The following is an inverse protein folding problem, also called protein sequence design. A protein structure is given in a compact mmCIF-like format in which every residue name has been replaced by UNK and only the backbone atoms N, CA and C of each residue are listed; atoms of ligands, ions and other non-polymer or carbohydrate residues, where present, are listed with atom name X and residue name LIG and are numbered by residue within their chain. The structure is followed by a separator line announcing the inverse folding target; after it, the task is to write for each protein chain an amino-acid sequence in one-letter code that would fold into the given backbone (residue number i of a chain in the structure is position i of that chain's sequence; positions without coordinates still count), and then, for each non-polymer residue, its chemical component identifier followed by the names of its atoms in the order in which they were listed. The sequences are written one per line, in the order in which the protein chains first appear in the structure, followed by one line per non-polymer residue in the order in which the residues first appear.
data_IF_047617804223
#
_entry.id   IF_047617804223
#
_cell.length_a   1.000
_cell.length_b   1.000
_cell.length_c   1.000
_cell.angle_alpha   90.00
_cell.angle_beta   90.00
_cell.angle_gamma   90.00
#
_symmetry.space_group_name_H-M   'P 1'
#
loop_
_entity.id
_entity.type
_entity.pdbx_description
1 polymer ?
#
# COMPACT_ATOMS: atom_id res chain seq x y z
N UNK A 1 -31.11 17.99 -44.56
CA UNK A 1 -30.81 18.65 -43.59
C UNK A 1 -30.57 17.44 -42.41
N UNK A 2 -29.66 16.52 -42.48
CA UNK A 2 -29.15 15.67 -41.55
C UNK A 2 -28.62 16.59 -40.40
N UNK A 3 -28.84 16.10 -39.32
CA UNK A 3 -28.74 16.95 -38.03
C UNK A 3 -26.61 16.57 -37.53
N UNK A 4 -26.05 17.22 -37.57
CA UNK A 4 -24.80 17.31 -37.02
C UNK A 4 -24.90 17.82 -35.83
N UNK A 5 -25.52 16.34 -34.57
CA UNK A 5 -25.21 16.62 -33.26
C UNK A 5 -25.13 15.25 -32.88
N UNK A 6 -23.89 14.23 -33.12
CA UNK A 6 -23.44 13.18 -32.63
C UNK A 6 -21.80 13.06 -32.22
N UNK A 7 -21.27 14.45 -32.48
CA UNK A 7 -19.70 14.26 -32.31
C UNK A 7 -19.05 14.95 -30.63
N UNK A 8 -19.99 15.28 -29.76
CA UNK A 8 -19.64 15.98 -28.90
C UNK A 8 -18.86 15.57 -27.42
N UNK A 9 -19.22 13.61 -27.48
CA UNK A 9 -19.17 12.75 -25.96
C UNK A 9 -17.71 12.51 -26.04
N UNK A 10 -16.70 12.89 -26.93
CA UNK A 10 -15.19 12.42 -26.79
C UNK A 10 -14.16 13.19 -26.30
N UNK A 11 -14.72 14.66 -26.06
CA UNK A 11 -13.85 15.64 -25.99
C UNK A 11 -12.75 15.83 -24.60
N UNK A 12 -13.00 14.72 -23.56
CA UNK A 12 -12.54 14.84 -22.23
C UNK A 12 -11.98 13.58 -21.74
N UNK A 13 -12.44 12.50 -22.30
CA UNK A 13 -11.60 10.87 -22.40
C UNK A 13 -10.06 11.15 -23.00
N UNK A 14 -9.99 12.03 -23.55
CA UNK A 14 -8.58 11.84 -24.64
C UNK A 14 -8.13 12.74 -23.75
N UNK A 15 -8.14 13.84 -23.30
CA UNK A 15 -7.08 14.80 -22.67
C UNK A 15 -6.34 14.39 -21.29
N UNK A 16 -7.92 12.75 -20.71
CA UNK A 16 -7.16 12.48 -19.31
C UNK A 16 -6.12 11.43 -19.82
N UNK A 17 -6.54 10.41 -21.04
CA UNK A 17 -5.90 9.35 -21.35
C UNK A 17 -4.18 9.73 -21.81
N UNK A 18 -4.67 11.43 -22.48
CA UNK A 18 -3.01 11.99 -22.60
C UNK A 18 -2.48 12.36 -21.66
N UNK A 19 -2.91 12.96 -20.29
CA UNK A 19 -2.04 13.49 -19.13
C UNK A 19 -1.61 12.17 -18.60
N UNK A 20 -2.53 10.84 -18.74
CA UNK A 20 -1.47 9.67 -18.13
C UNK A 20 -0.49 9.48 -18.68
N UNK A 21 -0.97 9.42 -20.63
CA UNK A 21 0.65 9.00 -21.01
C UNK A 21 1.72 10.10 -20.89
N UNK A 22 1.45 11.21 -20.65
CA UNK A 22 2.66 12.56 -20.66
C UNK A 22 3.19 12.51 -19.13
N UNK A 23 2.27 11.92 -18.11
CA UNK A 23 2.91 11.89 -16.56
C UNK A 23 3.45 11.07 -16.84
N UNK A 24 3.78 9.58 -17.44
CA UNK A 24 4.36 8.58 -17.45
C UNK A 24 5.49 8.56 -18.48
N UNK A 25 5.34 9.48 -19.58
CA UNK A 25 6.61 9.84 -20.66
C UNK A 25 7.75 10.74 -19.25
N UNK A 26 7.02 11.82 -19.03
CA UNK A 26 7.94 12.62 -18.41
C UNK A 26 8.86 12.07 -17.42
N UNK A 27 7.72 11.79 -16.36
CA UNK A 27 8.44 11.31 -14.81
C UNK A 27 8.56 10.37 -14.11
N UNK A 28 7.31 9.15 -14.66
CA UNK A 28 7.60 7.79 -13.97
C UNK A 28 8.18 6.98 -14.58
N UNK A 29 8.94 6.26 -13.94
CA UNK A 29 9.98 5.70 -14.34
C UNK A 29 9.05 4.20 -14.90
N UNK A 30 9.48 3.22 -15.91
CA UNK A 30 8.78 2.05 -16.52
C UNK A 30 9.39 0.87 -15.48
N UNK A 31 10.50 1.37 -14.11
CA UNK A 31 11.26 0.14 -13.60
C UNK A 31 11.64 0.98 -11.86
N UNK A 32 11.48 0.76 -11.12
CA UNK A 32 11.94 1.25 -9.73
C UNK A 32 13.30 1.33 -9.40
N UNK A 33 14.31 1.97 -9.04
CA UNK A 33 15.51 2.29 -9.16
C UNK A 33 15.98 1.25 -7.40
N UNK A 34 16.61 0.67 -7.26
CA UNK A 34 17.48 0.60 -6.32
C UNK A 34 18.92 1.24 -5.68
N UNK A 35 18.68 2.10 -4.42
CA UNK A 35 19.78 2.79 -3.97
C UNK A 35 20.00 2.33 -2.50
N UNK A 36 21.59 2.83 -2.39
CA UNK A 36 21.83 3.18 -0.77
C UNK A 36 21.34 3.66 -0.18
N UNK A 37 21.37 3.92 0.90
CA UNK A 37 20.74 4.90 2.20
C UNK A 37 20.67 6.60 1.63
N UNK A 38 19.93 7.15 1.38
CA UNK A 38 20.12 8.67 0.77
C UNK A 38 20.05 9.48 2.38
N UNK A 39 20.70 10.86 2.04
CA UNK A 39 20.49 11.83 3.21
C UNK A 39 19.22 12.01 3.11
N UNK A 40 18.67 12.91 3.93
CA UNK A 40 17.11 13.60 4.39
C UNK A 40 16.95 14.63 3.22
N UNK A 41 18.04 15.23 2.69
CA UNK A 41 18.00 16.02 1.71
C UNK A 41 17.50 15.79 0.30
N UNK A 42 18.42 14.59 -0.25
CA UNK A 42 18.35 13.51 -1.23
C UNK A 42 16.94 12.98 -1.56
N UNK A 43 16.78 12.23 0.00
CA UNK A 43 15.55 11.50 0.18
C UNK A 43 14.44 12.45 -0.49
N UNK A 44 13.98 13.35 0.36
CA UNK A 44 13.03 14.72 -0.17
C UNK A 44 12.95 15.07 -1.27
N UNK A 45 13.98 15.15 -1.87
CA UNK A 45 14.28 16.22 -3.49
C UNK A 45 14.37 14.98 -4.18
N UNK A 46 14.30 14.12 -4.53
CA UNK A 46 14.62 13.30 -5.73
C UNK A 46 13.40 11.96 -5.45
N UNK A 47 12.83 11.53 -4.44
CA UNK A 47 11.83 10.85 -4.47
C UNK A 47 10.65 11.32 -3.81
N UNK A 48 10.60 12.15 -2.38
CA UNK A 48 9.36 12.48 -2.17
C UNK A 48 8.62 13.81 -2.54
N UNK A 49 9.22 14.98 -2.62
CA UNK A 49 8.60 15.88 -3.61
C UNK A 49 8.42 15.29 -5.56
N UNK A 50 8.92 14.48 -5.60
CA UNK A 50 9.00 13.60 -6.86
C UNK A 50 7.70 12.86 -7.28
N UNK A 51 7.00 12.48 -6.21
CA UNK A 51 6.34 11.22 -5.75
C UNK A 51 6.38 10.27 -6.81
N UNK A 52 7.84 9.88 -6.32
CA UNK A 52 8.43 8.73 -6.83
C UNK A 52 9.01 7.22 -6.38
N UNK A 53 8.05 6.49 -6.48
CA UNK A 53 8.72 5.20 -5.81
C UNK A 53 10.57 4.98 -5.62
N UNK A 54 10.66 3.98 -4.52
CA UNK A 54 12.18 3.83 -4.95
C UNK A 54 12.64 2.69 -4.02
N UNK A 55 13.42 1.57 -4.14
CA UNK A 55 13.66 0.68 -3.30
C UNK A 55 14.86 0.99 -2.42
N UNK A 56 15.47 0.91 -1.15
CA UNK A 56 16.14 1.91 -0.43
C UNK A 56 17.25 0.19 -0.14
N UNK A 57 18.56 -0.15 -0.21
CA UNK A 57 19.65 -1.41 0.30
C UNK A 57 19.96 -0.59 1.52
N UNK A 58 20.42 -1.32 2.21
CA UNK A 58 21.34 -1.38 3.52
C UNK A 58 20.65 -0.53 4.81
N UNK A 59 18.91 0.29 4.49
CA UNK A 59 18.32 0.55 5.28
C UNK A 59 18.23 0.14 6.95
N UNK A 60 18.09 -1.25 6.63
CA UNK A 60 17.73 -2.12 7.82
C UNK A 60 18.76 -2.66 8.07
N UNK A 61 20.07 -2.60 8.08
CA UNK A 61 21.18 -3.56 8.35
C UNK A 61 21.55 -3.70 10.07
N UNK A 62 21.05 -2.54 10.72
CA UNK A 62 21.34 -2.20 11.92
C UNK A 62 20.24 -2.83 12.76
N UNK A 63 19.08 -3.69 11.93
CA UNK A 63 17.96 -4.46 12.86
C UNK A 63 18.06 -5.41 12.94
N UNK A 64 18.47 -5.87 14.13
CA UNK A 64 18.39 -7.27 14.73
C UNK A 64 17.64 -8.40 14.54
N UNK A 65 16.71 -8.08 13.78
CA UNK A 65 15.02 -8.50 12.96
C UNK A 65 15.63 -9.67 11.73
N UNK A 66 16.65 -8.59 11.40
CA UNK A 66 17.16 -9.28 10.23
C UNK A 66 17.71 -10.79 10.50
N UNK A 67 18.21 -10.87 11.78
CA UNK A 67 18.97 -11.88 11.90
C UNK A 67 18.07 -12.88 12.96
N UNK A 68 17.13 -12.21 13.86
CA UNK A 68 16.44 -13.41 14.69
C UNK A 68 15.30 -13.67 14.12
N UNK A 69 14.52 -12.84 13.43
CA UNK A 69 13.23 -13.36 12.83
C UNK A 69 13.57 -14.28 11.17
N UNK A 70 14.53 -14.76 10.90
CA UNK A 70 14.74 -16.29 10.70
C UNK A 70 14.14 -17.64 10.82
N UNK A 71 13.16 -17.60 11.61
CA UNK A 71 12.87 -18.85 11.80
C UNK A 71 11.34 -18.42 13.12
N UNK A 72 10.36 -18.90 12.80
CA UNK A 72 8.94 -18.87 13.60
C UNK A 72 8.96 -18.75 14.80
N UNK A 73 10.11 -19.81 15.88
CA UNK A 73 10.18 -20.25 16.66
C UNK A 73 10.40 -19.17 17.70
N UNK A 74 11.63 -18.13 17.04
CA UNK A 74 11.73 -16.92 17.73
C UNK A 74 10.05 -15.87 17.74
N UNK A 75 9.13 -15.86 16.91
CA UNK A 75 7.88 -15.75 16.72
C UNK A 75 7.44 -15.96 18.58
N UNK A 76 7.13 -17.44 18.35
CA UNK A 76 6.65 -18.18 19.57
C UNK A 76 6.91 -18.08 20.41
N UNK A 77 8.03 -18.15 20.76
CA UNK A 77 9.25 -17.79 22.35
C UNK A 77 8.60 -16.30 22.73
N UNK A 78 8.74 -15.32 21.89
CA UNK A 78 8.46 -14.17 22.26
C UNK A 78 7.36 -13.36 22.24
N UNK A 79 5.99 -14.00 21.37
CA UNK A 79 4.97 -13.67 21.63
C UNK A 79 4.22 -14.76 22.69
N UNK A 80 4.58 -15.89 22.48
CA UNK A 80 3.70 -16.78 22.78
C UNK A 80 2.22 -16.77 22.68
N UNK A 81 1.33 -16.68 23.91
CA UNK A 81 -0.08 -16.14 23.86
C UNK A 81 -0.80 -15.42 23.81
N UNK A 82 0.29 -14.17 23.41
CA UNK A 82 -0.45 -12.79 23.19
C UNK A 82 -1.33 -12.17 22.44
N UNK A 83 -2.27 -12.03 22.74
CA UNK A 83 -3.74 -11.78 21.82
C UNK A 83 -3.04 -10.90 21.11
N UNK A 84 -3.32 -11.64 19.33
CA UNK A 84 -3.26 -10.48 18.43
C UNK A 84 -4.14 -10.34 17.62
N UNK A 85 -5.05 -9.39 16.92
CA UNK A 85 -5.53 -9.05 15.70
C UNK A 85 -5.42 -10.09 14.53
N UNK A 86 -6.15 -11.00 14.11
CA UNK A 86 -5.94 -11.59 13.11
C UNK A 86 -7.52 -11.44 11.90
N UNK A 87 -6.80 -11.38 10.61
CA UNK A 87 -7.69 -10.57 9.92
C UNK A 87 -8.10 -11.91 9.31
N UNK A 88 -9.66 -12.27 8.73
CA UNK A 88 -10.06 -14.01 8.16
C UNK A 88 -10.72 -13.86 7.24
N UNK A 89 -10.74 -14.29 6.31
CA UNK A 89 -11.70 -14.39 4.93
C UNK A 89 -11.97 -15.99 4.16
N UNK A 90 -13.06 -15.58 3.58
CA UNK A 90 -12.81 -16.94 2.99
C UNK A 90 -12.19 -17.75 1.43
N UNK A 91 -11.52 -16.49 1.14
CA UNK A 91 -10.93 -16.94 0.09
C UNK A 91 -9.25 -15.67 -0.03
N UNK A 92 -9.18 -15.19 0.35
CA UNK A 92 -7.70 -14.54 1.23
C UNK A 92 -7.80 -13.13 0.71
N UNK A 93 -9.30 -12.67 0.02
CA UNK A 93 -9.78 -11.25 -0.51
C UNK A 93 -10.31 -10.61 0.81
N UNK A 94 -9.88 -9.87 1.39
CA UNK A 94 -10.46 -8.80 2.47
C UNK A 94 -10.34 -7.34 1.54
N UNK A 95 -11.07 -6.30 2.16
CA UNK A 95 -11.14 -4.95 1.64
C UNK A 95 -11.58 -4.68 0.45
N UNK A 96 -12.70 -5.32 -0.31
CA UNK A 96 -12.68 -5.62 -2.09
C UNK A 96 -13.86 -5.63 -2.31
N UNK A 97 -14.42 -5.15 -3.62
CA UNK A 97 -15.80 -5.68 -4.20
C UNK A 97 -16.17 -6.64 -4.17
N UNK A 98 -17.11 -7.84 -3.31
CA UNK A 98 -17.70 -8.83 -3.69
C UNK A 98 -19.03 -8.64 -4.46
N UNK A 99 -19.51 -9.41 -4.80
CA UNK A 99 -20.50 -9.79 -6.09
C UNK A 99 -21.27 -8.81 -6.74
N UNK A 100 -20.03 -7.80 -7.25
CA UNK A 100 -20.07 -6.54 -7.54
C UNK A 100 -21.60 -5.63 -7.02
N UNK A 101 -21.22 -5.47 -5.86
CA UNK A 101 -22.19 -4.82 -5.34
C UNK A 101 -21.74 -4.55 -4.14
N UNK A 102 -21.28 -5.26 -3.03
CA UNK A 102 -20.96 -5.27 -1.77
C UNK A 102 -19.00 -5.35 -1.14
N UNK A 103 -18.86 -3.95 -0.86
CA UNK A 103 -17.82 -3.76 0.14
C UNK A 103 -17.24 -4.93 0.92
N UNK A 104 -16.77 -5.75 1.01
CA UNK A 104 -16.71 -6.40 1.97
C UNK A 104 -15.43 -6.63 3.05
N UNK A 105 -15.30 -6.09 4.48
CA UNK A 105 -13.81 -6.01 5.16
C UNK A 105 -13.50 -7.67 5.71
N UNK A 106 -12.90 -8.45 5.66
CA UNK A 106 -12.00 -8.99 6.86
C UNK A 106 -12.99 -9.74 7.95
N UNK A 107 -12.94 -10.64 8.63
CA UNK A 107 -13.94 -10.74 10.00
C UNK A 107 -12.17 -10.63 10.72
N UNK A 108 -12.35 -9.78 11.88
CA UNK A 108 -10.88 -10.12 12.58
C UNK A 108 -11.62 -10.04 14.08
N UNK A 109 -10.35 -11.09 14.15
CA UNK A 109 -11.00 -12.02 15.43
C UNK A 109 -9.39 -12.12 16.39
N UNK A 110 -9.84 -11.88 17.72
CA UNK A 110 -8.57 -11.56 18.36
C UNK A 110 -7.76 -13.23 18.73
N UNK A 111 -6.68 -13.71 18.75
CA UNK A 111 -6.24 -15.11 19.52
C UNK A 111 -4.98 -15.32 19.64
N UNK A 112 -4.91 -16.02 20.27
CA UNK A 112 -3.22 -16.15 21.19
C UNK A 112 -2.21 -16.32 19.54
N UNK A 113 -1.31 -15.28 19.61
CA UNK A 113 -0.27 -15.30 18.58
C UNK A 113 0.15 -17.27 18.48
N UNK A 114 0.51 -18.26 19.52
CA UNK A 114 0.91 -19.47 19.22
C UNK A 114 -0.57 -20.27 18.28
N UNK A 115 -1.74 -19.46 18.48
CA UNK A 115 -3.00 -20.02 17.84
C UNK A 115 -2.57 -20.06 16.13
N UNK A 116 -2.69 -18.98 15.88
CA UNK A 116 -2.53 -18.38 14.74
C UNK A 116 -1.01 -18.82 13.80
N UNK A 117 -0.24 -19.06 15.03
CA UNK A 117 0.94 -19.85 14.14
C UNK A 117 0.53 -21.21 13.76
N UNK A 118 -0.24 -22.17 14.63
CA UNK A 118 -0.37 -23.41 14.55
C UNK A 118 -0.93 -23.54 12.94
N UNK A 119 -1.91 -22.33 12.62
CA UNK A 119 -2.95 -22.28 11.60
C UNK A 119 -1.99 -22.30 10.30
N UNK A 120 -1.21 -21.58 10.43
CA UNK A 120 -0.14 -21.24 9.08
C UNK A 120 0.97 -21.79 9.29
N UNK A 121 1.21 -22.89 9.70
CA UNK A 121 2.10 -24.16 9.78
C UNK A 121 1.21 -25.42 9.49
N UNK A 122 -0.23 -25.20 9.16
CA UNK A 122 -0.73 -26.27 9.27
C UNK A 122 -0.77 -27.60 10.22
N UNK A 123 -0.45 -27.17 11.03
CA UNK A 123 -0.75 -28.16 12.48
C UNK A 123 -2.06 -28.08 13.16
N UNK A 124 -3.05 -26.77 12.94
CA UNK A 124 -4.03 -26.67 12.98
C UNK A 124 -5.22 -26.99 11.77
N UNK A 125 -6.24 -27.53 11.83
CA UNK A 125 -7.35 -27.17 10.67
C UNK A 125 -8.34 -25.98 10.96
N UNK A 126 -8.30 -24.90 10.37
CA UNK A 126 -9.07 -23.45 9.97
C UNK A 126 -9.78 -23.49 9.21
N UNK A 127 -11.12 -22.98 9.13
CA UNK A 127 -12.09 -22.76 8.33
C UNK A 127 -11.76 -20.93 7.51
N UNK A 128 -11.29 -20.86 6.53
CA UNK A 128 -10.69 -19.64 5.77
C UNK A 128 -9.32 -19.17 6.03
N UNK A 129 -9.09 -18.05 5.34
CA UNK A 129 -7.79 -17.73 5.49
C UNK A 129 -7.51 -16.59 6.14
N UNK A 130 -6.31 -16.65 6.47
CA UNK A 130 -5.54 -15.82 8.02
C UNK A 130 -4.60 -14.94 7.53
N UNK A 131 -4.30 -13.91 7.68
CA UNK A 131 -3.59 -13.06 7.92
C UNK A 131 -3.51 -12.02 9.02
N UNK A 132 -2.16 -11.79 9.42
CA UNK A 132 -1.58 -10.87 10.33
C UNK A 132 -1.29 -9.56 9.87
N UNK A 133 -3.11 -8.29 9.63
CA UNK A 133 -2.15 -7.57 8.87
C UNK A 133 -2.91 -6.26 9.78
N UNK A 134 -3.74 -6.56 10.56
CA UNK A 134 -4.52 -5.59 11.70
C UNK A 134 -3.63 -3.75 11.31
N UNK A 135 -3.95 -2.91 10.94
CA UNK A 135 -3.28 -1.73 10.76
C UNK A 135 -3.11 -1.04 11.84
N UNK A 136 -3.48 0.59 12.12
CA UNK A 136 -3.55 1.09 12.87
C UNK A 136 -2.13 1.02 14.06
N UNK A 137 -1.07 1.25 14.02
CA UNK A 137 -0.07 0.79 14.79
C UNK A 137 0.49 -0.34 15.26
N UNK A 138 -0.43 -1.30 14.79
CA UNK A 138 -0.35 -2.76 15.51
C UNK A 138 1.22 -3.22 16.22
N UNK A 139 2.05 -2.98 15.81
CA UNK A 139 3.22 -3.12 15.46
C UNK A 139 3.98 -2.92 17.45
N UNK A 140 3.05 -1.37 17.82
CA UNK A 140 3.61 -1.19 19.07
C UNK A 140 2.72 -1.25 19.85
N UNK A 141 0.98 -1.92 19.68
CA UNK A 141 0.31 -2.36 20.35
C UNK A 141 0.23 -3.47 20.96
N UNK A 142 0.40 -4.48 19.62
CA UNK A 142 -0.06 -5.88 19.88
C UNK A 142 1.59 -6.68 19.82
N UNK A 143 3.04 -5.76 18.94
CA UNK A 143 3.79 -6.84 19.32
C UNK A 143 4.94 -6.42 20.00
N UNK A 144 4.84 -5.59 21.12
CA UNK A 144 5.85 -4.85 21.91
C UNK A 144 6.85 -5.63 22.37
N UNK A 145 7.12 -6.88 22.56
CA UNK A 145 8.20 -8.12 22.85
C UNK A 145 9.31 -7.55 21.82
N UNK A 146 9.02 -6.92 20.50
CA UNK A 146 9.82 -7.00 19.28
C UNK A 146 10.31 -5.86 19.28
N UNK A 147 9.55 -4.98 19.95
CA UNK A 147 10.24 -3.25 19.79
C UNK A 147 11.86 -3.39 19.34
N UNK A 148 12.80 -4.32 20.33
CA UNK A 148 13.87 -3.76 20.42
C UNK A 148 14.66 -4.71 18.83
N UNK A 149 13.88 -5.22 18.46
CA UNK A 149 14.43 -5.73 17.02
C UNK A 149 14.56 -5.11 15.86
N UNK A 150 13.54 -3.89 16.01
CA UNK A 150 13.40 -2.95 14.79
C UNK A 150 13.80 -1.84 15.08
N UNK A 151 14.53 -0.66 14.36
CA UNK A 151 14.50 0.66 14.89
C UNK A 151 14.03 1.61 14.25
N UNK A 152 13.82 2.55 14.75
CA UNK A 152 13.01 3.74 13.67
C UNK A 152 13.84 4.47 12.71
N UNK A 153 13.36 4.90 11.41
CA UNK A 153 14.22 5.35 10.72
C UNK A 153 14.48 7.03 10.80
N UNK A 154 15.21 7.42 11.34
CA UNK A 154 15.49 8.47 11.63
C UNK A 154 15.89 9.79 10.51
N UNK A 155 16.22 8.95 9.61
CA UNK A 155 16.50 9.50 8.50
C UNK A 155 15.53 9.92 7.55
N UNK A 156 14.35 8.94 7.22
CA UNK A 156 12.97 9.22 6.90
C UNK A 156 11.98 9.96 7.65
N UNK A 157 12.39 9.91 9.12
CA UNK A 157 11.60 11.37 10.09
C UNK A 157 11.65 12.64 9.77
N UNK A 158 13.35 12.68 9.79
CA UNK A 158 13.42 13.94 9.53
C UNK A 158 13.07 14.53 8.12
N UNK A 159 12.96 13.79 7.32
CA UNK A 159 12.00 14.01 5.95
C UNK A 159 10.54 14.47 5.72
N UNK A 160 9.78 14.24 7.06
CA UNK A 160 8.33 13.75 6.79
C UNK A 160 7.12 14.82 8.05
N UNK A 161 8.55 15.92 9.17
CA UNK A 161 7.78 16.79 9.95
C UNK A 161 6.46 17.41 9.21
N UNK A 162 5.53 16.90 10.46
CA UNK A 162 4.66 16.89 10.01
C UNK A 162 2.55 17.74 9.65
N UNK A 163 1.63 17.62 9.01
CA UNK A 163 0.58 18.23 9.22
C UNK A 163 -0.97 17.18 8.65
N UNK A 164 -1.72 17.17 8.92
CA UNK A 164 -2.50 16.02 9.16
C UNK A 164 -3.90 15.87 7.95
N UNK A 165 -4.24 14.55 7.76
CA UNK A 165 -6.21 14.16 7.10
C UNK A 165 -6.52 14.02 6.06
N UNK A 166 -7.24 12.44 5.67
CA UNK A 166 -7.96 11.51 5.10
C UNK A 166 -8.19 11.97 3.85
N UNK A 167 -8.44 10.97 2.80
CA UNK A 167 -9.55 9.93 2.53
C UNK A 167 -9.47 9.61 1.57
N UNK A 168 -9.77 8.31 1.00
CA UNK A 168 -10.05 7.38 -0.57
C UNK A 168 -10.84 7.15 -1.15
N UNK A 169 -11.02 6.93 -2.34
CA UNK A 169 -11.60 6.68 -3.83
C UNK A 169 -11.26 5.27 -4.14
N UNK A 170 -12.39 4.40 -4.59
CA UNK A 170 -12.23 3.49 -5.90
C UNK A 170 -11.96 4.02 -7.22
N UNK A 171 -11.14 2.15 -7.81
CA UNK A 171 -11.15 2.55 -9.12
C UNK A 171 -11.49 1.50 -9.83
N UNK A 172 -11.77 1.55 -11.00
CA UNK A 172 -12.13 0.23 -11.81
C UNK A 172 -11.03 -0.17 -12.92
N UNK A 173 -10.59 -1.20 -13.41
CA UNK A 173 -9.49 -1.43 -14.04
C UNK A 173 -10.27 -0.74 -15.56
N UNK A 174 -9.27 -0.09 -15.83
CA UNK A 174 -9.39 0.36 -17.56
C UNK A 174 -7.93 -0.24 -18.26
N UNK A 175 -8.10 -0.74 -19.15
CA UNK A 175 -6.91 -0.94 -20.55
C UNK A 175 -6.01 -0.13 -20.63
N UNK A 176 -5.89 1.24 -20.48
CA UNK A 176 -4.57 1.85 -20.53
C UNK A 176 -3.57 1.65 -19.32
N UNK A 177 -4.10 1.00 -18.01
CA UNK A 177 -3.25 1.16 -17.17
C UNK A 177 -1.66 0.44 -17.02
N UNK A 178 -0.65 0.91 -16.71
CA UNK A 178 0.41 0.44 -17.22
C UNK A 178 1.37 0.18 -15.27
N UNK A 179 1.07 -1.12 -15.38
CA UNK A 179 1.35 -1.47 -13.60
C UNK A 179 3.20 -1.33 -13.91
N UNK A 180 3.51 -0.98 -12.67
CA UNK A 180 4.72 -0.88 -12.44
C UNK A 180 4.56 -2.05 -11.01
N UNK A 181 5.60 -3.51 -12.11
CA UNK A 181 5.49 -4.78 -11.03
C UNK A 181 7.09 -4.53 -10.15
N UNK A 182 6.50 -4.85 -9.07
CA UNK A 182 8.21 -4.50 -8.23
C UNK A 182 8.27 -6.08 -6.84
N UNK A 183 9.10 -6.71 -7.10
CA UNK A 183 9.93 -7.25 -5.87
C UNK A 183 10.16 -6.74 -4.65
N UNK A 184 10.11 -7.09 -3.76
CA UNK A 184 10.92 -6.46 -2.63
C UNK A 184 11.35 -7.20 -1.62
N UNK A 185 13.01 -7.63 -1.56
CA UNK A 185 13.49 -8.64 -1.34
C UNK A 185 13.71 -8.58 0.09
N UNK A 186 13.94 -9.71 0.99
CA UNK A 186 14.46 -9.49 2.84
C UNK A 186 15.49 -8.43 2.27
N UNK A 187 15.61 -7.63 3.77
CA UNK A 187 16.85 -6.27 3.82
C UNK A 187 16.39 -5.30 2.99
N UNK A 188 15.59 -5.27 2.28
CA UNK A 188 15.06 -3.91 1.23
C UNK A 188 13.78 -3.38 2.18
N UNK A 189 13.76 -1.67 1.67
CA UNK A 189 13.21 -0.83 1.99
C UNK A 189 12.32 -0.47 0.78
N UNK A 190 11.29 -0.79 0.70
CA UNK A 190 10.23 0.24 -0.27
C UNK A 190 9.59 1.70 0.55
N UNK A 191 10.16 2.72 -0.30
CA UNK A 191 9.29 4.09 -0.13
C UNK A 191 7.88 3.69 -1.57
N UNK A 192 7.00 3.87 -0.63
CA UNK A 192 5.78 4.03 -1.79
C UNK A 192 5.33 4.96 -1.16
N UNK A 193 5.35 6.32 -2.24
CA UNK A 193 4.72 7.14 -2.42
C UNK A 193 3.28 7.53 -1.73
N UNK A 194 2.91 8.39 -1.52
CA UNK A 194 1.32 8.99 -1.43
C UNK A 194 0.38 8.68 -2.30
N UNK A 195 -1.14 8.68 -2.36
CA UNK A 195 -1.73 8.77 -3.46
C UNK A 195 -1.58 7.66 -4.66
N UNK A 196 0.01 6.51 -4.46
CA UNK A 196 0.17 5.47 -4.94
C UNK A 196 -0.76 4.22 -5.04
N UNK A 197 -2.04 3.92 -5.92
CA UNK A 197 -2.59 2.87 -6.16
C UNK A 197 -1.44 1.75 -6.19
N UNK A 198 -1.40 0.79 -5.40
CA UNK A 198 -1.08 -0.70 -5.14
C UNK A 198 -1.62 -1.96 -4.80
N UNK A 199 -0.98 -2.73 -5.52
CA UNK A 199 -2.03 -4.17 -4.95
C UNK A 199 -0.28 -5.10 -4.52
N UNK A 200 -0.41 -5.93 -3.66
CA UNK A 200 0.00 -6.27 -3.00
C UNK A 200 -0.04 -8.15 -2.99
N UNK A 201 0.83 -8.47 -3.06
CA UNK A 201 0.78 -9.96 -3.00
C UNK A 201 2.47 -10.89 -2.70
N UNK A 202 2.67 -11.79 -1.75
CA UNK A 202 3.68 -12.41 -1.22
C UNK A 202 3.96 -13.80 -1.63
N UNK A 203 5.18 -13.69 -2.12
CA UNK A 203 5.78 -15.14 -3.41
C UNK A 203 6.28 -16.36 -2.17
N UNK A 204 6.18 -15.83 -0.69
CA UNK A 204 6.47 -16.64 0.02
C UNK A 204 4.85 -17.31 1.06
N UNK A 205 5.19 -18.59 1.47
CA UNK A 205 4.46 -19.31 2.51
C UNK A 205 4.23 -18.74 3.66
N UNK A 206 5.21 -17.91 3.89
CA UNK A 206 4.81 -16.72 4.91
C UNK A 206 5.97 -16.17 4.66
N UNK A 207 5.61 -14.59 4.83
CA UNK A 207 6.32 -13.23 4.31
C UNK A 207 6.07 -12.57 6.14
N UNK A 208 7.09 -11.93 6.44
CA UNK A 208 6.97 -11.25 7.32
C UNK A 208 7.49 -9.69 6.92
N UNK A 209 6.87 -8.45 6.91
CA UNK A 209 7.25 -7.40 6.74
C UNK A 209 6.88 -6.26 7.99
N UNK A 210 7.06 -5.00 7.93
CA UNK A 210 6.70 -4.14 8.52
C UNK A 210 6.86 -2.68 7.82
N UNK A 211 5.66 -1.97 8.35
CA UNK A 211 5.30 -0.77 7.65
C UNK A 211 5.56 0.15 8.01
N UNK A 212 6.16 1.70 7.99
CA UNK A 212 5.93 3.25 8.60
C UNK A 212 5.00 3.75 8.12
N UNK A 213 4.22 4.53 8.41
CA UNK A 213 2.91 5.51 7.40
C UNK A 213 3.69 6.42 8.36
N UNK A 214 3.81 7.35 7.15
CA UNK A 214 4.16 8.57 7.49
C UNK A 214 2.92 9.69 6.46
N UNK A 215 1.97 10.65 7.47
CA UNK A 215 1.17 11.65 6.99
C UNK A 215 2.21 12.25 5.91
N UNK A 216 1.13 11.99 4.22
CA UNK A 216 1.45 12.90 3.43
C UNK A 216 1.48 14.19 3.41
N UNK A 217 2.11 15.40 2.92
CA UNK A 217 2.34 16.50 2.81
C UNK A 217 0.64 16.79 1.70
N UNK A 218 0.06 17.47 2.74
CA UNK A 218 -1.81 17.90 2.14
C UNK A 218 -0.85 19.53 0.96
N UNK A 219 -0.42 19.22 0.26
CA UNK A 219 0.26 20.23 -0.91
C UNK A 219 -0.40 20.51 -2.17
N UNK A 220 0.63 20.82 -3.28
CA UNK A 220 -0.58 21.39 -4.96
C UNK A 220 -0.51 20.02 -5.00
N UNK A 221 0.18 18.64 -4.95
CA UNK A 221 -0.30 17.67 -5.62
C UNK A 221 -1.92 17.06 -5.13
N UNK A 222 -1.54 17.12 -3.82
CA UNK A 222 -3.31 16.68 -3.61
C UNK A 222 -4.25 17.72 -4.09
N UNK A 223 -4.06 19.00 -3.87
CA UNK A 223 -4.96 19.52 -4.94
C UNK A 223 -5.37 18.91 -6.06
N UNK A 224 -4.17 19.00 -6.94
CA UNK A 224 -4.16 18.41 -8.52
C UNK A 224 -4.90 17.13 -8.33
N UNK A 225 -4.79 16.04 -7.68
CA UNK A 225 -5.40 14.88 -7.46
C UNK A 225 -6.75 14.92 -7.19
N UNK A 226 -7.11 15.86 -6.36
CA UNK A 226 -8.85 16.05 -5.86
C UNK A 226 -9.59 16.51 -7.14
N UNK A 227 -8.84 17.56 -8.01
CA UNK A 227 -9.73 18.35 -9.16
C UNK A 227 -9.67 17.70 -10.04
N UNK A 228 -8.48 16.73 -10.42
CA UNK A 228 -8.53 15.48 -11.25
C UNK A 228 -9.89 14.30 -10.83
N UNK A 229 -9.65 14.03 -9.84
CA UNK A 229 -10.78 12.84 -8.93
C UNK A 229 -11.96 13.46 -9.19
N UNK A 230 -12.75 15.00 -8.87
CA UNK A 230 -13.81 15.36 -9.11
C UNK A 230 -14.19 15.30 -9.98
N UNK A 231 -13.48 16.10 -11.11
CA UNK A 231 -14.00 16.02 -12.65
C UNK A 231 -14.44 14.56 -13.32
N UNK A 232 -13.83 13.61 -12.70
CA UNK A 232 -13.61 12.27 -13.30
C UNK A 232 -15.31 11.90 -12.97
N UNK A 233 -15.22 12.08 -11.50
CA UNK A 233 -16.26 11.74 -11.03
C UNK A 233 -17.84 12.56 -11.52
N UNK A 234 -17.82 13.84 -11.75
CA UNK A 234 -18.77 14.18 -12.36
C UNK A 234 -19.03 14.12 -13.94
N UNK A 235 -17.87 13.88 -14.70
CA UNK A 235 -18.67 12.91 -16.13
C UNK A 235 -19.37 11.34 -15.91
N UNK A 236 -18.77 10.88 -14.94
CA UNK A 236 -19.55 9.70 -14.73
C UNK A 236 -21.00 9.73 -14.55
N UNK A 237 -21.43 11.00 -13.67
CA UNK A 237 -22.43 10.76 -13.01
C UNK A 237 -23.48 12.02 -14.52
N UNK A 238 -22.83 12.64 -15.20
CA UNK A 238 -23.33 13.12 -16.69
C UNK A 238 -23.73 11.92 -17.49
N UNK A 239 -22.52 10.86 -18.00
CA UNK A 239 -23.01 9.76 -18.46
C UNK A 239 -24.32 8.53 -18.11
N UNK A 240 -24.12 8.68 -16.46
CA UNK A 240 -25.57 7.96 -15.87
C UNK A 240 -26.81 8.80 -15.74
N UNK A 241 -26.77 10.00 -16.17
CA UNK A 241 -28.36 10.82 -16.22
C UNK A 241 -28.31 10.82 -18.30
N UNK A 242 -27.50 9.93 -19.10
CA UNK A 242 -28.11 10.24 -20.51
C UNK A 242 -28.26 8.88 -20.80
N UNK A 243 -28.33 7.61 -19.99
CA UNK A 243 -28.66 6.65 -20.22
C UNK A 243 -30.30 6.36 -18.99
#
# INVERSE_FOLDING_TARGET
MSNDDDDDDDHVACPFQCLSQEARELYLESHISRIPVPSPLVFYRDYVSRNRPVIIQGALDQWSALSKWNTLNYFRDQLGDTPVTIDITPDGYGDCVKLHKYFVTPVEEKMPFNHFMDIIEGKKSFDGIVYCQHQNSSFTTEFQQLNNDIHELGWVREAFVPWFDHTENDLQEQTYLNPLKITVEPNELLYLPSLWFHSVEQDSPITIACNFWYDMEYDIKWNYYQFMSNIIKQQRKSEKKRT
#
